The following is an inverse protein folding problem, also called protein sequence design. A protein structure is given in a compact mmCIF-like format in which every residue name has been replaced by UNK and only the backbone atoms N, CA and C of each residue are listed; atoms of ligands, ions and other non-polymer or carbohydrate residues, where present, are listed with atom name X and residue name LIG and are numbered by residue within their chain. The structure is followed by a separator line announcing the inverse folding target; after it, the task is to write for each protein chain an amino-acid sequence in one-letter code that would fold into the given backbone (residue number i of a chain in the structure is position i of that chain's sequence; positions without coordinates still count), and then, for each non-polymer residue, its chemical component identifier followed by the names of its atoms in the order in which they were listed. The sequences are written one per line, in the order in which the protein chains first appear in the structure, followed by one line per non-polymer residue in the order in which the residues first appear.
data_IF_538289358193
#
_entry.id   IF_538289358193
#
_cell.length_a   1.000
_cell.length_b   1.000
_cell.length_c   1.000
_cell.angle_alpha   90.00
_cell.angle_beta   90.00
_cell.angle_gamma   90.00
#
_symmetry.space_group_name_H-M   'P 1'
#
loop_
_entity.id
_entity.type
_entity.pdbx_description
1 polymer ?
#
# COMPACT_ATOMS: atom_id res chain seq x y z
N UNK A 1 -2.83 2.46 -27.64
CA UNK A 1 -4.13 2.39 -26.54
C UNK A 1 -3.66 2.84 -25.21
N UNK A 2 -4.95 3.47 -24.77
CA UNK A 2 -4.22 4.03 -23.39
C UNK A 2 -5.01 2.96 -22.57
N UNK A 3 -3.64 2.74 -21.51
CA UNK A 3 -3.98 1.67 -20.51
C UNK A 3 -4.96 1.64 -19.81
N UNK A 4 -5.77 0.51 -20.00
CA UNK A 4 -7.43 0.87 -19.02
C UNK A 4 -6.80 1.04 -17.54
N UNK A 5 -7.41 1.83 -16.71
CA UNK A 5 -7.45 2.42 -15.43
C UNK A 5 -7.85 1.29 -14.56
N UNK A 6 -7.01 0.82 -14.06
CA UNK A 6 -7.08 -0.59 -13.20
C UNK A 6 -7.26 -0.18 -11.46
N UNK A 7 -7.97 -1.02 -10.38
CA UNK A 7 -9.18 -1.45 -11.54
C UNK A 7 -10.35 -0.79 -12.03
N UNK A 8 -10.99 -1.65 -12.59
CA UNK A 8 -12.78 -0.88 -12.93
C UNK A 8 -13.48 -0.27 -11.97
N UNK A 9 -14.38 0.48 -12.33
CA UNK A 9 -15.52 0.79 -11.15
C UNK A 9 -15.92 -0.01 -10.37
N UNK A 10 -16.18 -1.47 -10.91
CA UNK A 10 -16.60 -2.95 -10.04
C UNK A 10 -15.49 -3.54 -9.30
N UNK A 11 -13.65 -2.97 -9.36
CA UNK A 11 -12.83 -3.14 -8.44
C UNK A 11 -11.63 -4.31 -8.93
N UNK A 12 -12.09 -4.41 -10.16
CA UNK A 12 -11.95 -6.18 -11.33
C UNK A 12 -10.18 -5.24 -11.67
N UNK A 13 -9.05 -6.30 -11.56
CA UNK A 13 -7.91 -6.29 -12.34
C UNK A 13 -8.18 -7.23 -13.64
N UNK A 14 -8.50 -6.73 -14.56
CA UNK A 14 -9.01 -7.98 -15.87
C UNK A 14 -10.19 -8.83 -14.95
N UNK A 15 -9.27 -10.14 -15.07
CA UNK A 15 -10.34 -11.42 -14.34
C UNK A 15 -10.73 -11.33 -13.19
N UNK A 16 -9.56 -10.62 -12.49
CA UNK A 16 -9.31 -10.84 -10.65
C UNK A 16 -9.80 -9.86 -10.14
N UNK A 17 -9.96 -9.57 -8.82
CA UNK A 17 -10.64 -8.84 -7.79
C UNK A 17 -12.00 -8.77 -7.76
N UNK A 18 -12.85 -7.71 -7.54
CA UNK A 18 -13.95 -7.86 -7.56
C UNK A 18 -14.75 -7.67 -6.26
N UNK A 19 -16.23 -8.02 -6.07
CA UNK A 19 -16.53 -7.51 -4.83
C UNK A 19 -17.35 -8.90 -4.54
N UNK A 20 -16.88 -10.00 -4.26
CA UNK A 20 -17.62 -11.05 -4.02
C UNK A 20 -18.34 -11.70 -2.73
N UNK A 21 -19.15 -10.96 -1.90
CA UNK A 21 -19.51 -10.61 -1.00
C UNK A 21 -21.41 -10.96 -0.58
N UNK A 22 -21.77 -11.23 0.69
CA UNK A 22 -22.99 -11.12 0.38
C UNK A 22 -24.25 -10.05 0.98
N UNK A 23 -24.87 -10.02 0.04
CA UNK A 23 -25.80 -8.71 -0.35
C UNK A 23 -25.30 -7.59 1.11
N UNK A 24 -25.94 -8.42 2.35
CA UNK A 24 -25.58 -7.59 3.89
C UNK A 24 -24.38 -6.85 4.00
N UNK A 25 -23.52 -6.95 2.99
CA UNK A 25 -22.20 -6.34 3.32
C UNK A 25 -21.81 -4.83 2.55
N UNK A 26 -22.88 -5.24 1.28
CA UNK A 26 -22.69 -4.11 -0.22
C UNK A 26 -22.63 -2.98 0.03
N UNK A 27 -23.98 -2.41 1.46
CA UNK A 27 -24.04 -0.70 1.80
C UNK A 27 -22.92 -0.44 2.49
N UNK A 28 -21.97 -1.50 2.97
CA UNK A 28 -21.14 -0.58 4.06
C UNK A 28 -19.98 -0.58 3.46
N UNK A 29 -19.85 -1.47 2.24
CA UNK A 29 -18.36 -1.44 1.14
C UNK A 29 -19.00 -0.24 0.03
N UNK A 30 -20.04 0.49 0.07
CA UNK A 30 -20.11 1.31 -0.68
C UNK A 30 -19.94 2.38 0.21
N UNK A 31 -20.20 2.51 1.65
CA UNK A 31 -19.86 3.76 2.50
C UNK A 31 -18.48 4.03 2.10
N UNK A 32 -17.77 2.64 2.74
CA UNK A 32 -15.67 2.43 2.84
C UNK A 32 -15.55 3.35 1.45
N UNK A 33 -15.92 2.75 0.30
CA UNK A 33 -15.01 3.68 -1.01
C UNK A 33 -15.79 4.97 -1.17
N UNK A 34 -16.94 5.46 -0.56
CA UNK A 34 -17.13 6.76 -1.05
C UNK A 34 -16.45 7.64 -0.13
N UNK A 35 -15.95 7.15 1.88
CA UNK A 35 -15.50 8.35 2.56
C UNK A 35 -13.61 7.91 2.22
N UNK A 36 -13.66 6.71 1.60
CA UNK A 36 -12.07 6.60 1.25
C UNK A 36 -11.63 7.62 0.45
N UNK A 37 -12.85 7.63 -0.91
CA UNK A 37 -12.48 8.54 -1.91
C UNK A 37 -12.40 10.11 -1.48
N UNK A 38 -13.08 9.99 -0.55
CA UNK A 38 -13.43 11.86 0.54
C UNK A 38 -12.23 12.05 0.82
N UNK A 39 -11.36 10.82 1.94
CA UNK A 39 -10.16 11.08 2.56
C UNK A 39 -8.90 11.22 1.81
N UNK A 40 -8.88 10.44 0.49
CA UNK A 40 -7.73 10.11 0.01
C UNK A 40 -7.65 12.02 -1.13
N UNK A 41 -8.96 12.31 -1.17
CA UNK A 41 -8.70 14.10 -1.89
C UNK A 41 -8.66 15.18 -0.67
N UNK A 42 -8.48 14.35 0.42
CA UNK A 42 -8.42 15.56 1.22
C UNK A 42 -7.02 16.17 2.12
N UNK A 43 -6.26 16.92 1.48
CA UNK A 43 -4.66 17.37 2.31
C UNK A 43 -4.61 17.16 3.66
N UNK A 44 -5.63 17.61 4.65
CA UNK A 44 -5.27 17.36 5.86
C UNK A 44 -5.32 16.12 6.28
N UNK A 45 -5.97 14.86 5.86
CA UNK A 45 -5.80 13.45 5.92
C UNK A 45 -4.57 13.15 5.42
N UNK A 46 -3.48 13.24 4.58
CA UNK A 46 -2.32 13.18 4.13
C UNK A 46 -1.39 13.91 5.18
N UNK A 47 -1.98 14.95 5.80
CA UNK A 47 -1.29 15.77 6.96
C UNK A 47 -0.79 15.42 7.77
N UNK A 48 -1.98 14.76 8.53
CA UNK A 48 -2.06 13.73 9.62
C UNK A 48 -1.19 12.77 9.45
N UNK A 49 -1.55 11.61 8.58
CA UNK A 49 -0.79 10.35 8.16
C UNK A 49 -0.27 10.67 8.21
N UNK A 50 0.62 11.16 7.86
CA UNK A 50 2.33 11.34 7.23
C UNK A 50 3.20 12.18 8.33
N UNK A 51 2.32 12.68 9.02
CA UNK A 51 2.96 12.84 10.82
C UNK A 51 3.13 11.41 11.56
N UNK A 52 2.09 11.17 11.64
CA UNK A 52 1.87 9.44 12.24
C UNK A 52 2.80 8.59 11.39
N UNK A 53 3.07 8.47 10.21
CA UNK A 53 3.81 7.81 9.56
C UNK A 53 5.80 8.33 9.98
N UNK A 54 5.94 9.36 10.08
CA UNK A 54 7.40 10.20 10.51
C UNK A 54 7.93 9.24 12.15
N UNK A 55 6.59 10.13 12.66
CA UNK A 55 6.46 10.19 14.01
C UNK A 55 6.31 9.38 15.72
N UNK A 56 5.46 8.12 14.53
CA UNK A 56 4.92 6.93 15.25
C UNK A 56 5.73 5.70 14.63
N UNK A 57 5.24 5.51 13.66
CA UNK A 57 5.37 4.55 12.43
C UNK A 57 7.26 4.53 12.13
N UNK A 58 7.88 5.49 12.14
CA UNK A 58 8.96 5.42 12.12
C UNK A 58 9.62 5.45 10.33
N UNK A 59 8.56 5.57 9.56
CA UNK A 59 9.25 6.18 8.11
C UNK A 59 10.10 7.70 8.06
N UNK A 60 11.01 7.31 6.82
CA UNK A 60 11.17 6.64 6.17
C UNK A 60 11.85 5.69 6.26
N UNK A 61 11.47 4.13 5.70
CA UNK A 61 12.71 2.99 6.18
C UNK A 61 13.79 3.19 5.50
N UNK A 62 15.27 2.65 5.58
CA UNK A 62 16.29 2.80 5.41
C UNK A 62 16.51 1.87 4.47
N UNK A 63 16.93 2.10 3.05
CA UNK A 63 17.68 0.98 1.95
C UNK A 63 19.03 0.17 2.69
N UNK A 64 19.06 -0.72 2.79
CA UNK A 64 20.36 -1.49 3.88
C UNK A 64 20.95 -2.40 2.60
N UNK A 65 22.14 -1.79 1.88
CA UNK A 65 22.57 -2.89 1.08
C UNK A 65 23.13 -3.89 1.90
N UNK A 66 23.34 -5.12 1.42
CA UNK A 66 23.82 -6.85 2.21
C UNK A 66 24.80 -7.74 1.19
N UNK A 67 26.32 -7.09 1.14
CA UNK A 67 26.81 -7.53 0.38
C UNK A 67 27.51 -9.07 0.81
N UNK A 68 27.47 -9.29 2.06
CA UNK A 68 27.39 -10.79 2.27
C UNK A 68 26.35 -11.75 1.91
N UNK A 69 25.26 -11.18 2.05
CA UNK A 69 23.55 -12.02 1.24
C UNK A 69 24.17 -12.05 -0.34
N UNK A 70 24.22 -11.32 -0.90
CA UNK A 70 25.04 -10.64 -2.48
C UNK A 70 25.39 -11.78 -3.03
N UNK A 71 26.95 -12.34 -2.17
CA UNK A 71 27.68 -13.80 -2.51
C UNK A 71 26.69 -14.71 -2.51
N UNK A 72 25.82 -14.71 -1.87
CA UNK A 72 24.76 -15.82 -2.27
C UNK A 72 23.92 -15.62 -3.35
N UNK A 73 23.86 -14.42 -4.16
CA UNK A 73 23.19 -14.47 -4.54
C UNK A 73 23.41 -14.18 -6.37
N UNK A 74 24.45 -14.68 -6.56
CA UNK A 74 25.69 -14.70 -7.66
C UNK A 74 26.18 -13.49 -7.63
N UNK A 75 26.63 -12.57 -7.12
CA UNK A 75 27.25 -11.39 -7.31
C UNK A 75 26.72 -10.33 -7.69
N UNK A 76 24.93 -10.17 -7.29
CA UNK A 76 23.98 -9.27 -8.19
C UNK A 76 23.87 -8.33 -6.85
N UNK A 77 23.78 -7.00 -6.82
CA UNK A 77 23.58 -5.91 -6.03
C UNK A 77 22.48 -6.41 -5.07
N UNK A 78 22.40 -6.69 -3.86
CA UNK A 78 20.84 -6.38 -3.06
C UNK A 78 20.97 -5.62 -2.16
N UNK A 79 19.81 -4.67 -1.77
CA UNK A 79 19.39 -4.04 -1.13
C UNK A 79 18.21 -3.96 -0.28
N UNK A 80 17.83 -4.39 0.64
CA UNK A 80 16.93 -4.29 1.66
C UNK A 80 16.35 -3.44 1.68
N UNK A 81 14.42 -2.83 1.51
CA UNK A 81 13.59 -2.35 2.33
C UNK A 81 13.36 -2.69 3.48
N UNK A 82 13.86 -2.16 4.52
CA UNK A 82 13.75 -2.49 5.76
C UNK A 82 12.47 -1.81 6.72
N UNK A 83 11.20 -2.74 5.95
CA UNK A 83 9.67 -2.41 6.69
C UNK A 83 9.98 -3.27 8.01
N UNK A 84 10.89 -4.00 8.11
CA UNK A 84 10.81 -4.73 9.46
C UNK A 84 11.46 -3.66 10.48
N UNK A 85 11.71 -2.34 10.47
CA UNK A 85 12.17 -1.69 11.31
C UNK A 85 10.93 -0.50 11.56
N UNK A 86 9.61 -0.42 10.70
CA UNK A 86 8.52 0.18 11.10
C UNK A 86 8.03 -0.35 13.10
N UNK A 87 7.70 0.72 13.50
CA UNK A 87 6.54 0.24 14.67
C UNK A 87 5.75 -0.60 14.41
N UNK A 88 5.85 -1.94 15.66
CA UNK A 88 5.08 -2.89 14.98
C UNK A 88 5.62 -4.39 14.11
N UNK A 89 6.83 -3.82 13.25
CA UNK A 89 7.73 -4.89 13.23
C UNK A 89 7.29 -5.54 11.70
N UNK A 90 6.12 -4.19 11.05
CA UNK A 90 6.10 -4.33 9.27
C UNK A 90 5.48 -3.93 8.90
#
# INVERSE_FOLDING_TARGET
MEPNQLPDDAGHFDIFGGRYVPEALVAALDQLDREFATANADPDFWAELDGLRRDYSGRPTPLTEVPRFAEHCGGVRVLLKREDLNHTGS
#
